data_IF_898628073318
#
_entry.id   IF_898628073318
#
_cell.length_a   1.000
_cell.length_b   1.000
_cell.length_c   1.000
_cell.angle_alpha   90.00
_cell.angle_beta   90.00
_cell.angle_gamma   90.00
#
_symmetry.space_group_name_H-M   'P 1'
#
loop_
_entity.id
_entity.type
_entity.pdbx_description
1 polymer ?
#
# COMPACT_ATOMS: atom_id res chain seq x y z
N UNK A 1 14.72 -5.15 21.68
CA UNK A 1 13.80 -4.52 23.28
C UNK A 1 12.70 -6.40 22.88
N UNK A 2 12.42 -7.01 23.74
CA UNK A 2 11.28 -7.98 24.04
C UNK A 2 10.17 -8.02 23.29
N UNK A 3 9.60 -6.08 22.86
CA UNK A 3 8.66 -6.37 21.56
C UNK A 3 9.43 -6.21 20.60
N UNK A 4 10.62 -6.18 20.24
CA UNK A 4 11.55 -6.35 18.71
C UNK A 4 11.66 -7.83 18.59
N UNK A 5 12.07 -8.58 19.70
CA UNK A 5 11.80 -10.28 19.17
C UNK A 5 10.92 -10.71 19.26
N UNK A 6 9.50 -10.74 20.02
CA UNK A 6 8.36 -10.55 19.75
C UNK A 6 7.94 -10.37 18.62
N UNK A 7 7.91 -9.90 17.57
CA UNK A 7 7.38 -8.74 16.49
C UNK A 7 7.38 -10.49 15.37
N UNK A 8 6.41 -10.75 14.85
CA UNK A 8 6.57 -11.91 14.14
C UNK A 8 7.07 -11.21 12.54
N UNK A 9 6.68 -9.93 12.62
CA UNK A 9 7.34 -9.05 11.62
C UNK A 9 9.09 -8.95 11.16
N UNK A 10 8.97 -9.45 12.02
CA UNK A 10 10.79 -8.84 12.36
C UNK A 10 11.07 -7.47 12.65
N UNK A 11 10.11 -6.63 12.90
CA UNK A 11 10.32 -5.09 12.96
C UNK A 11 10.60 -4.54 14.29
N UNK A 12 11.73 -3.78 14.17
CA UNK A 12 12.63 -3.16 15.51
C UNK A 12 11.45 -2.30 15.84
N UNK A 13 10.96 -3.13 16.70
CA UNK A 13 9.34 -1.71 17.46
C UNK A 13 10.03 -1.01 18.42
N UNK A 14 10.97 -1.16 18.77
CA UNK A 14 12.06 -0.41 19.66
C UNK A 14 12.35 0.90 18.59
N UNK A 15 12.56 0.57 17.37
CA UNK A 15 13.25 2.01 16.93
C UNK A 15 12.06 2.92 16.17
N UNK A 16 11.12 2.47 15.85
CA UNK A 16 10.04 3.77 15.45
C UNK A 16 9.30 4.18 16.42
N UNK A 17 8.88 3.63 17.53
CA UNK A 17 9.09 4.41 19.26
C UNK A 17 10.25 5.13 19.75
N UNK A 18 11.37 5.30 19.46
CA UNK A 18 12.08 5.86 19.26
C UNK A 18 12.54 7.40 18.65
N UNK A 19 11.72 6.39 17.04
CA UNK A 19 11.73 8.09 16.20
C UNK A 19 10.75 8.99 16.36
N UNK A 20 9.35 8.27 16.89
CA UNK A 20 8.44 8.85 17.47
C UNK A 20 8.66 9.70 18.58
N UNK A 21 9.45 9.67 19.52
CA UNK A 21 9.99 10.52 20.71
C UNK A 21 10.67 11.47 20.20
N UNK A 22 11.65 11.17 19.11
CA UNK A 22 12.36 12.40 18.26
C UNK A 22 11.54 13.33 17.74
N UNK A 23 10.42 13.32 17.19
CA UNK A 23 9.42 13.75 16.50
C UNK A 23 9.93 13.39 14.69
N UNK A 24 10.30 12.14 14.78
CA UNK A 24 10.78 12.18 13.18
C UNK A 24 9.68 11.18 13.35
N UNK A 25 8.31 11.48 12.60
CA UNK A 25 7.13 11.26 12.17
C UNK A 25 7.23 9.91 10.60
N UNK A 26 8.21 10.67 9.82
CA UNK A 26 8.16 10.13 8.74
C UNK A 26 9.17 8.66 8.90
N UNK A 27 10.38 8.66 9.70
CA UNK A 27 11.02 7.43 9.86
C UNK A 27 10.21 6.27 10.82
N UNK A 28 9.27 6.87 11.89
CA UNK A 28 8.83 5.88 12.33
C UNK A 28 7.36 5.67 11.00
N UNK A 29 6.70 6.35 10.55
CA UNK A 29 5.75 5.99 9.73
C UNK A 29 6.40 4.52 8.93
N UNK A 30 7.42 4.94 8.00
CA UNK A 30 8.30 4.00 7.29
C UNK A 30 8.49 2.69 8.21
N UNK A 31 9.20 2.90 9.57
CA UNK A 31 10.00 1.56 9.38
C UNK A 31 8.77 1.17 10.52
N UNK A 32 7.65 1.11 10.55
CA UNK A 32 6.40 0.57 11.21
C UNK A 32 5.70 -0.06 10.39
N UNK A 33 5.72 0.68 8.90
CA UNK A 33 5.05 0.04 7.89
C UNK A 33 4.58 -1.43 7.65
N UNK A 34 5.06 -2.08 7.98
CA UNK A 34 4.74 -3.63 8.08
C UNK A 34 4.27 -4.28 8.90
N UNK A 35 3.87 -3.40 10.14
CA UNK A 35 2.99 -3.82 11.24
C UNK A 35 1.75 -4.14 11.16
N UNK A 36 1.37 -5.84 11.17
CA UNK A 36 0.17 -6.00 11.00
C UNK A 36 -1.00 -5.79 11.88
N UNK A 37 -0.60 -5.01 13.14
CA UNK A 37 -1.24 -4.51 14.74
C UNK A 37 -1.71 -6.05 15.48
N UNK A 38 -0.72 -7.00 14.99
CA UNK A 38 -1.10 -8.19 16.21
C UNK A 38 -1.31 -7.52 17.53
N UNK A 39 -0.23 -6.74 18.53
CA UNK A 39 -0.31 -6.38 19.50
C UNK A 39 0.65 -7.05 20.38
N UNK A 40 1.42 -8.23 20.24
CA UNK A 40 2.55 -8.79 20.62
C UNK A 40 3.19 -8.11 21.09
N UNK A 41 3.54 -6.95 20.87
CA UNK A 41 4.49 -6.13 21.47
C UNK A 41 3.99 -5.25 23.04
N UNK A 42 2.81 -4.98 22.88
CA UNK A 42 1.97 -4.39 23.93
C UNK A 42 2.21 -5.47 25.31
N UNK A 43 2.07 -6.91 24.91
CA UNK A 43 1.91 -7.70 25.89
C UNK A 43 3.16 -7.89 26.55
N UNK A 44 4.22 -7.62 26.06
CA UNK A 44 5.28 -7.76 26.76
C UNK A 44 6.11 -6.23 27.36
N UNK A 45 5.43 -5.07 27.10
CA UNK A 45 5.93 -3.91 27.51
C UNK A 45 5.90 -3.55 28.95
N UNK A 46 6.99 -3.45 29.66
CA UNK A 46 6.84 -3.38 31.46
C UNK A 46 6.30 -1.67 31.40
N UNK A 47 6.36 -0.92 30.60
CA UNK A 47 5.83 0.47 30.21
C UNK A 47 4.87 1.15 29.48
N UNK A 48 3.82 -0.38 29.28
CA UNK A 48 2.45 -0.21 28.98
C UNK A 48 1.89 0.61 28.03
N UNK A 49 3.47 0.58 27.09
CA UNK A 49 2.56 0.97 25.49
C UNK A 49 2.17 0.40 24.50
N UNK A 50 0.82 0.93 24.47
CA UNK A 50 0.22 0.06 23.09
C UNK A 50 0.85 0.83 21.68
N UNK A 51 2.31 -0.12 21.44
CA UNK A 51 3.03 0.38 20.28
C UNK A 51 2.48 0.16 18.85
N UNK A 52 1.36 -1.01 18.73
CA UNK A 52 1.03 -0.87 17.15
C UNK A 52 -0.14 0.06 17.41
N UNK A 53 -0.59 0.33 18.21
CA UNK A 53 -1.15 1.92 18.06
C UNK A 53 -1.04 2.97 18.28
N UNK A 54 0.49 3.19 18.74
CA UNK A 54 1.18 4.69 18.39
C UNK A 54 1.56 4.69 17.01
N UNK A 55 2.09 3.02 16.53
CA UNK A 55 2.67 2.88 15.04
C UNK A 55 1.68 3.28 13.88
N UNK A 56 -0.17 2.94 14.55
CA UNK A 56 -0.76 3.48 13.42
C UNK A 56 -1.45 4.68 13.32
N UNK A 57 -1.34 5.22 14.44
CA UNK A 57 -1.48 7.36 14.38
C UNK A 57 -0.13 7.61 13.96
N UNK A 58 1.50 7.55 14.04
CA UNK A 58 2.24 8.23 13.43
C UNK A 58 1.84 7.64 11.58
N UNK A 59 1.31 6.32 11.53
CA UNK A 59 0.79 6.49 10.00
C UNK A 59 -0.05 7.10 9.24
N UNK A 60 -0.73 7.01 10.12
CA UNK A 60 -2.36 8.00 9.65
C UNK A 60 -1.86 9.44 9.79
N UNK A 61 -1.07 10.13 10.83
CA UNK A 61 -0.65 11.61 10.75
C UNK A 61 0.38 11.69 9.75
N UNK A 62 1.15 11.28 9.04
CA UNK A 62 2.23 11.42 8.68
C UNK A 62 1.55 11.06 6.99
N UNK A 63 0.72 10.20 6.64
CA UNK A 63 0.32 10.02 5.35
C UNK A 63 -0.53 10.93 5.23
N UNK A 64 -1.56 11.55 5.84
CA UNK A 64 -2.59 12.28 6.13
C UNK A 64 -1.91 13.90 6.08
N UNK A 65 -0.97 14.39 6.64
CA UNK A 65 -1.02 15.86 6.77
C UNK A 65 0.23 15.96 6.96
N UNK A 66 1.36 14.83 6.26
CA UNK A 66 2.87 15.27 5.69
C UNK A 66 3.16 14.48 4.59
N UNK A 67 2.91 13.45 4.09
CA UNK A 67 3.18 12.65 2.94
C UNK A 67 2.91 13.44 1.60
N UNK A 68 3.06 13.96 0.73
CA UNK A 68 2.19 14.73 -0.70
C UNK A 68 1.49 13.69 -0.90
N UNK A 69 0.66 14.31 -1.75
CA UNK A 69 -0.61 13.45 -2.27
C UNK A 69 0.37 13.28 -3.94
N UNK A 70 0.12 12.40 -4.46
CA UNK A 70 0.65 10.87 -5.52
C UNK A 70 -0.33 12.20 -6.83
N UNK A 71 0.41 12.74 -7.53
CA UNK A 71 -0.44 13.55 -9.25
C UNK A 71 -0.92 12.36 -9.66
N UNK A 72 -0.44 11.54 -9.86
CA UNK A 72 -0.79 10.39 -10.83
C UNK A 72 -1.80 9.32 -10.10
N UNK A 73 -2.42 9.31 -8.96
CA UNK A 73 -3.37 8.91 -8.17
C UNK A 73 -4.80 10.05 -8.15
N UNK A 74 -4.25 11.18 -8.46
CA UNK A 74 -5.48 12.84 -8.22
C UNK A 74 -6.12 12.25 -9.78
N UNK A 75 -5.45 12.02 -11.10
CA UNK A 75 -5.58 11.70 -12.32
C UNK A 75 -6.51 10.63 -12.41
N UNK A 76 -6.06 9.46 -11.73
CA UNK A 76 -6.96 8.17 -12.21
C UNK A 76 -8.07 8.23 -11.25
N UNK A 77 -7.88 8.72 -9.77
CA UNK A 77 -9.36 9.06 -9.42
C UNK A 77 -10.56 9.73 -10.10
N UNK A 78 -10.26 11.16 -10.86
CA UNK A 78 -10.46 11.86 -11.62
C UNK A 78 -10.96 10.78 -13.09
N UNK A 79 -10.23 10.19 -13.58
CA UNK A 79 -10.78 9.38 -14.60
C UNK A 79 -11.80 8.50 -14.14
N UNK A 80 -11.94 8.14 -13.30
CA UNK A 80 -12.34 6.78 -12.69
C UNK A 80 -13.86 7.46 -12.21
N UNK A 81 -14.31 8.89 -11.76
CA UNK A 81 -15.03 9.62 -11.16
C UNK A 81 -15.46 10.03 -12.76
N UNK A 82 -15.09 10.87 -14.10
CA UNK A 82 -15.59 10.75 -15.02
C UNK A 82 -16.55 9.74 -15.87
N UNK A 83 -16.10 8.47 -15.43
CA UNK A 83 -16.79 7.36 -16.37
C UNK A 83 -16.16 6.85 -17.10
N UNK A 84 -14.79 7.17 -17.51
CA UNK A 84 -14.07 7.13 -18.61
C UNK A 84 -14.08 5.60 -18.94
N UNK A 85 -13.70 4.56 -18.26
CA UNK A 85 -14.04 2.94 -18.32
C UNK A 85 -14.95 2.36 -17.74
N UNK A 86 -16.40 3.33 -17.91
CA UNK A 86 -17.78 2.68 -17.69
C UNK A 86 -18.32 1.86 -19.10
N UNK A 87 -17.88 2.27 -20.12
CA UNK A 87 -18.13 1.68 -21.20
C UNK A 87 -17.15 0.12 -21.65
N UNK A 88 -16.44 0.68 -21.26
CA UNK A 88 -15.46 -0.59 -21.39
C UNK A 88 -15.68 -1.59 -20.41
N UNK A 89 -15.82 -1.30 -19.20
CA UNK A 89 -16.42 -2.20 -18.23
C UNK A 89 -17.50 -3.24 -18.61
N UNK A 90 -18.28 -2.05 -19.20
CA UNK A 90 -20.17 -2.68 -19.37
C UNK A 90 -19.96 -3.90 -20.99
N UNK A 91 -19.07 -3.54 -21.28
CA UNK A 91 -18.55 -4.22 -22.94
C UNK A 91 -18.21 -5.87 -22.16
N UNK A 92 -17.12 -5.59 -21.35
CA UNK A 92 -16.71 -6.52 -20.43
C UNK A 92 -17.43 -7.33 -19.88
N UNK A 93 -18.36 -6.62 -19.08
CA UNK A 93 -19.55 -7.68 -18.19
C UNK A 93 -20.40 -8.58 -19.00
N UNK A 94 -20.96 -7.84 -20.46
CA UNK A 94 -21.59 -8.67 -21.24
C UNK A 94 -21.27 -9.78 -21.75
N UNK A 95 -19.66 -9.98 -21.63
CA UNK A 95 -19.16 -11.33 -22.18
C UNK A 95 -19.09 -12.59 -21.43
N UNK A 96 -18.91 -13.54 -22.59
CA UNK A 96 -19.45 -14.90 -21.64
C UNK A 96 -17.81 -15.20 -21.46
N UNK A 97 -18.22 -15.94 -19.97
CA UNK A 97 -17.07 -16.46 -19.45
C UNK A 97 -15.67 -17.23 -20.47
N UNK A 98 -15.99 -17.77 -21.22
CA UNK A 98 -15.20 -18.32 -22.92
C UNK A 98 -14.48 -17.02 -23.12
N UNK A 99 -15.63 -16.38 -23.63
CA UNK A 99 -15.04 -14.82 -24.41
C UNK A 99 -13.61 -14.32 -23.70
N UNK A 100 -13.90 -14.37 -22.07
CA UNK A 100 -13.27 -13.39 -20.96
C UNK A 100 -12.18 -14.03 -20.88
N UNK A 101 -11.84 -15.68 -20.84
CA UNK A 101 -11.09 -16.10 -20.57
C UNK A 101 -9.84 -16.32 -21.78
N UNK A 102 -10.78 -16.06 -23.05
CA UNK A 102 -9.73 -15.88 -23.98
C UNK A 102 -8.86 -14.19 -24.35
N UNK A 103 -9.91 -13.56 -24.11
CA UNK A 103 -9.17 -12.35 -24.02
C UNK A 103 -8.13 -12.07 -22.94
N UNK A 104 -7.83 -12.42 -21.00
CA UNK A 104 -7.04 -12.59 -20.70
C UNK A 104 -5.90 -13.55 -21.40
N UNK A 105 -5.99 -14.43 -21.38
CA UNK A 105 -4.71 -15.36 -22.31
C UNK A 105 -4.32 -14.89 -23.23
N UNK A 106 -4.90 -13.98 -24.09
CA UNK A 106 -4.48 -12.78 -25.35
C UNK A 106 -3.91 -11.71 -24.98
N UNK A 107 -3.82 -11.15 -23.75
CA UNK A 107 -3.66 -10.01 -22.90
C UNK A 107 -2.09 -9.75 -23.17
N UNK A 108 -1.66 -8.32 -23.40
CA UNK A 108 -0.20 -8.51 -23.57
C UNK A 108 0.26 -8.07 -22.45
N UNK A 109 1.45 -8.98 -21.52
CA UNK A 109 1.61 -9.40 -20.61
C UNK A 109 3.16 -8.41 -20.43
N UNK A 110 3.35 -7.75 -19.29
CA UNK A 110 4.45 -7.80 -19.57
C UNK A 110 5.63 -8.16 -18.96
N UNK A 111 7.08 -8.30 -19.70
CA UNK A 111 7.57 -9.40 -19.71
C UNK A 111 8.46 -9.47 -18.83
N UNK A 112 8.97 -10.28 -18.20
CA UNK A 112 8.83 -10.69 -16.53
C UNK A 112 10.42 -10.06 -15.84
N UNK A 113 11.34 -9.90 -17.27
CA UNK A 113 12.53 -8.92 -16.77
C UNK A 113 12.65 -7.45 -16.80
N UNK A 114 11.48 -6.53 -17.13
CA UNK A 114 10.90 -5.51 -17.50
C UNK A 114 11.93 -4.48 -16.10
N UNK A 115 12.12 -3.75 -16.03
CA UNK A 115 12.38 -3.05 -15.24
C UNK A 115 11.54 -2.31 -14.29
N UNK A 116 11.19 -2.06 -13.19
CA UNK A 116 9.81 -0.96 -12.57
C UNK A 116 9.85 0.13 -13.42
N UNK A 117 8.62 0.30 -14.23
CA UNK A 117 8.27 1.69 -14.88
C UNK A 117 8.42 1.83 -16.09
N UNK A 118 9.55 0.59 -16.89
CA UNK A 118 9.67 1.06 -18.28
C UNK A 118 8.87 0.21 -19.23
N UNK A 119 8.11 -0.75 -18.80
CA UNK A 119 6.93 -1.35 -19.41
C UNK A 119 5.74 -0.83 -19.42
N UNK A 120 5.25 -0.60 -20.81
CA UNK A 120 3.80 -0.03 -20.55
C UNK A 120 3.29 -1.17 -22.04
N UNK A 121 1.88 -1.06 -21.88
CA UNK A 121 1.52 -2.44 -23.15
C UNK A 121 1.03 -1.58 -24.70
N UNK A 122 1.03 -2.22 -25.82
CA UNK A 122 0.92 -1.52 -26.68
C UNK A 122 -0.78 -0.82 -27.07
N UNK A 123 -1.40 -1.40 -26.47
CA UNK A 123 -2.94 -0.59 -26.10
C UNK A 123 -2.77 0.33 -24.87
N UNK A 124 -2.79 1.33 -25.41
CA UNK A 124 -3.18 2.58 -24.52
C UNK A 124 -4.20 3.29 -24.42
N UNK A 125 -5.34 3.08 -24.59
CA UNK A 125 -6.76 3.21 -24.96
C UNK A 125 -7.38 3.27 -23.38
N UNK A 126 -7.18 2.74 -22.76
CA UNK A 126 -7.61 2.42 -21.29
C UNK A 126 -6.43 3.15 -19.81
N UNK A 127 -5.23 3.75 -20.04
CA UNK A 127 -3.83 4.32 -19.48
C UNK A 127 -4.76 5.77 -19.65
#
# INVERSE_FOLDING_TARGET
GTCTRTCPMDIDVMDYIALMKRGDLKGAAIKSFDCVMCGLCASRCPAQISQFTAAMFVRRLYGKYVLPAAEHLKKRVEAVKSGKYLKMLDELAKKSTDELKKLYTEREREPDMTEPGKWMPKDVSHL
#
